data_IF_551622943143
#
_entry.id   IF_551622943143
#
_cell.length_a   1.000
_cell.length_b   1.000
_cell.length_c   1.000
_cell.angle_alpha   90.00
_cell.angle_beta   90.00
_cell.angle_gamma   90.00
#
_symmetry.space_group_name_H-M   'P 1'
#
loop_
_entity.id
_entity.type
_entity.pdbx_description
1 polymer ?
#
# COMPACT_ATOMS: atom_id res chain seq x y z
N UNK A 1 -1.77 13.95 -6.30
CA UNK A 1 -1.97 13.46 -4.41
C UNK A 1 -1.42 12.18 -4.04
N UNK A 2 -0.28 11.51 -3.58
CA UNK A 2 -0.07 10.14 -3.52
C UNK A 2 0.00 10.01 -2.31
N UNK A 3 -0.17 8.74 -1.88
CA UNK A 3 -0.23 7.97 -0.03
C UNK A 3 0.19 6.47 -0.45
N UNK A 4 0.86 6.10 0.44
CA UNK A 4 1.56 5.02 0.80
C UNK A 4 0.42 4.07 1.30
N UNK A 5 0.37 3.02 0.69
CA UNK A 5 -0.58 1.80 1.18
C UNK A 5 0.23 0.22 1.15
N UNK A 6 -0.76 -0.81 1.65
CA UNK A 6 -0.34 -1.89 1.60
C UNK A 6 -1.24 -2.89 0.89
N UNK A 7 -1.02 -3.73 -0.22
CA UNK A 7 -1.83 -4.86 -0.81
C UNK A 7 -1.99 -5.61 -0.06
N UNK A 8 -3.73 -6.19 0.21
CA UNK A 8 -4.14 -6.94 0.61
C UNK A 8 -4.59 -8.31 -0.26
N UNK A 9 -5.01 -7.99 -1.20
CA UNK A 9 -5.27 -8.96 -2.34
C UNK A 9 -6.30 -8.30 -3.09
N UNK A 10 -6.96 -9.06 -4.25
CA UNK A 10 -7.74 -8.94 -5.47
C UNK A 10 -9.08 -8.45 -4.47
N UNK A 11 -9.74 -7.50 -4.95
CA UNK A 11 -11.23 -7.44 -4.09
C UNK A 11 -12.28 -8.93 -4.69
N UNK A 12 -13.19 -9.21 -4.37
CA UNK A 12 -13.86 -10.73 -4.44
C UNK A 12 -15.33 -10.56 -3.54
N UNK A 13 -16.25 -11.43 -3.69
CA UNK A 13 -17.53 -11.45 -3.24
C UNK A 13 -18.54 -10.30 -4.00
N UNK A 14 -19.50 -9.77 -3.50
CA UNK A 14 -20.68 -9.19 -3.83
C UNK A 14 -20.18 -8.04 -4.86
N UNK A 15 -18.80 -7.35 -4.36
CA UNK A 15 -18.44 -6.27 -4.56
C UNK A 15 -17.75 -6.05 -6.05
N UNK A 16 -17.27 -7.38 -6.07
CA UNK A 16 -16.35 -7.59 -7.71
C UNK A 16 -17.84 -7.58 -8.67
N UNK A 17 -18.65 -8.55 -8.16
CA UNK A 17 -19.94 -8.37 -9.15
C UNK A 17 -20.55 -7.14 -9.08
N UNK A 18 -20.80 -6.21 -8.17
CA UNK A 18 -21.47 -5.50 -8.40
C UNK A 18 -20.61 -4.23 -9.35
N UNK A 19 -19.17 -3.77 -8.90
CA UNK A 19 -18.72 -3.18 -9.26
C UNK A 19 -18.10 -3.46 -10.82
N UNK A 20 -18.07 -4.85 -11.09
CA UNK A 20 -17.31 -5.40 -12.39
C UNK A 20 -16.03 -4.44 -12.68
N UNK A 21 -14.91 -4.55 -11.93
CA UNK A 21 -13.89 -3.84 -12.14
C UNK A 21 -13.31 -4.47 -11.58
N UNK A 22 -11.79 -4.71 -12.55
CA UNK A 22 -10.49 -4.91 -11.52
C UNK A 22 -10.22 -4.20 -10.47
N UNK A 23 -10.47 -4.30 -9.06
CA UNK A 23 -10.06 -3.48 -7.77
C UNK A 23 -8.72 -4.46 -7.37
N UNK A 24 -8.00 -4.05 -6.52
CA UNK A 24 -7.19 -4.24 -5.37
C UNK A 24 -7.35 -3.67 -3.74
N UNK A 25 -7.81 -4.16 -2.93
CA UNK A 25 -7.82 -3.97 -1.34
C UNK A 25 -6.38 -3.70 -0.89
N UNK A 26 -6.10 -2.68 -0.89
CA UNK A 26 -5.39 -1.31 0.04
C UNK A 26 -5.72 -0.98 1.30
N UNK A 27 -4.55 -1.41 2.24
CA UNK A 27 -4.86 -0.70 3.49
C UNK A 27 -3.79 0.59 3.20
N UNK A 28 -4.90 1.96 3.67
CA UNK A 28 -4.16 3.17 3.64
C UNK A 28 -3.48 3.43 5.27
N UNK A 29 -2.45 3.66 5.80
CA UNK A 29 -2.40 3.71 7.56
C UNK A 29 -2.28 5.24 7.44
N UNK A 30 -2.57 5.70 8.73
CA UNK A 30 -2.68 6.46 9.16
C UNK A 30 -0.66 7.11 9.23
N UNK A 31 -0.39 8.84 9.42
CA UNK A 31 0.74 8.52 9.91
C UNK A 31 0.58 9.29 11.41
N UNK A 32 1.42 9.31 11.99
CA UNK A 32 2.35 8.23 12.45
C UNK A 32 1.88 7.16 12.86
N UNK A 33 0.63 6.18 13.27
CA UNK A 33 0.34 5.25 13.58
C UNK A 33 0.14 4.47 12.59
N UNK A 34 1.24 3.44 12.30
CA UNK A 34 0.99 2.41 11.16
C UNK A 34 -0.34 1.43 11.31
N UNK A 35 -0.89 1.34 12.34
CA UNK A 35 -2.36 0.45 13.21
C UNK A 35 -3.92 1.03 12.88
N UNK A 36 -3.57 2.22 12.58
CA UNK A 36 -4.73 2.76 12.12
C UNK A 36 -4.88 3.19 10.79
N UNK A 37 -6.20 3.15 10.15
CA UNK A 37 -6.44 3.66 8.50
C UNK A 37 -7.67 3.17 8.02
N UNK A 38 -7.35 3.01 6.97
CA UNK A 38 -8.76 3.39 5.80
C UNK A 38 -8.48 1.80 4.95
N UNK A 39 -9.64 0.78 4.77
CA UNK A 39 -9.20 -0.27 3.47
C UNK A 39 -9.95 0.64 2.28
N UNK A 40 -9.54 0.55 0.89
CA UNK A 40 -9.69 1.16 0.44
C UNK A 40 -9.94 -0.02 -0.93
N UNK A 41 -10.70 0.41 -2.01
CA UNK A 41 -10.90 -0.50 -3.07
C UNK A 41 -10.39 -0.21 -4.11
N UNK A 42 -8.99 -0.03 -5.00
CA UNK A 42 -8.38 0.98 -5.64
C UNK A 42 -8.20 0.10 -7.19
N UNK A 43 -8.60 0.43 -8.53
CA UNK A 43 -8.64 0.17 -9.69
C UNK A 43 -7.16 0.07 -9.57
N UNK A 44 -6.46 -1.44 -10.22
CA UNK A 44 -5.31 -1.77 -10.65
C UNK A 44 -4.73 -0.90 -11.12
N UNK A 45 -5.10 0.22 -12.36
CA UNK A 45 -4.78 0.86 -13.20
C UNK A 45 -4.07 1.86 -12.34
N UNK A 46 -4.25 2.97 -11.36
CA UNK A 46 -4.16 3.53 -10.19
C UNK A 46 -3.13 3.41 -9.35
N UNK A 47 -2.67 2.12 -9.05
CA UNK A 47 -1.58 1.77 -8.13
C UNK A 47 -0.36 1.68 -8.92
N UNK A 48 0.96 1.84 -8.15
CA UNK A 48 2.07 1.97 -8.68
C UNK A 48 2.55 0.73 -7.81
N UNK A 49 3.03 0.13 -7.70
CA UNK A 49 3.70 -0.81 -7.19
C UNK A 49 5.38 -0.32 -7.01
N UNK A 50 5.89 -0.35 -5.53
CA UNK A 50 7.29 -0.40 -4.65
C UNK A 50 7.90 -1.38 -5.14
N UNK A 51 9.15 -1.15 -5.50
CA UNK A 51 10.29 -2.59 -4.94
C UNK A 51 11.13 -1.93 -3.56
N UNK A 52 10.19 -2.43 -2.49
CA UNK A 52 10.67 -1.77 -0.92
C UNK A 52 10.57 -3.09 -0.02
N UNK A 53 10.84 -2.81 0.84
CA UNK A 53 10.60 -3.68 1.82
C UNK A 53 9.20 -3.40 2.72
N UNK A 54 8.30 -3.88 3.19
CA UNK A 54 7.38 -3.55 4.22
C UNK A 54 7.73 -2.29 5.54
N UNK A 55 8.37 -3.61 6.41
CA UNK A 55 9.11 -2.51 7.60
C UNK A 55 9.92 -1.48 7.30
N UNK A 56 10.17 -0.78 5.93
CA UNK A 56 10.81 0.34 5.65
C UNK A 56 10.05 0.74 5.01
N UNK A 57 8.55 0.84 4.70
CA UNK A 57 7.67 1.51 4.62
C UNK A 57 7.01 2.29 5.43
N UNK A 58 6.49 0.86 6.64
CA UNK A 58 6.48 1.31 8.12
C UNK A 58 7.43 2.06 9.01
N UNK A 59 8.78 2.15 8.59
CA UNK A 59 9.29 3.43 8.87
C UNK A 59 9.27 4.66 8.91
N UNK A 60 8.81 4.63 7.22
CA UNK A 60 8.62 5.87 6.56
C UNK A 60 7.90 6.64 7.40
N UNK A 61 6.29 5.15 7.30
CA UNK A 61 4.99 6.22 8.16
C UNK A 61 5.08 6.45 9.18
N UNK A 62 5.98 5.53 10.44
CA UNK A 62 5.80 6.01 11.38
C UNK A 62 6.83 7.44 11.71
N UNK A 63 7.82 7.45 10.72
CA UNK A 63 8.34 8.81 11.00
C UNK A 63 7.96 10.39 10.19
N UNK A 64 6.83 9.94 9.80
CA UNK A 64 5.77 10.84 8.66
C UNK A 64 6.76 11.31 7.65
N UNK A 65 7.47 10.50 7.40
CA UNK A 65 8.65 10.57 6.12
C UNK A 65 9.68 11.31 6.05
N UNK A 66 10.08 11.67 7.63
CA UNK A 66 11.48 11.83 7.86
C UNK A 66 12.46 10.52 7.42
N UNK A 67 12.52 9.66 7.57
CA UNK A 67 12.92 8.10 7.09
C UNK A 67 12.86 8.39 5.59
N UNK A 68 14.05 8.01 4.62
CA UNK A 68 13.88 7.69 3.31
C UNK A 68 13.21 6.31 3.34
N UNK A 69 12.31 6.30 1.96
CA UNK A 69 12.00 5.25 1.67
C UNK A 69 13.15 4.34 0.65
N UNK A 70 13.47 3.65 0.97
CA UNK A 70 14.95 2.98 -0.22
C UNK A 70 14.22 1.41 -0.72
N UNK A 71 14.50 1.58 -1.90
CA UNK A 71 14.38 0.37 -2.98
C UNK A 71 15.01 -0.65 -1.99
N UNK A 72 14.58 -2.06 -2.14
CA UNK A 72 15.23 -3.01 -1.72
C UNK A 72 16.58 -3.28 -2.42
N UNK A 73 17.66 -3.11 -1.72
CA UNK A 73 18.98 -3.62 -2.33
C UNK A 73 18.69 -5.22 -2.31
N UNK A 74 19.45 -5.63 -3.74
CA UNK A 74 20.05 -7.18 -3.91
C UNK A 74 20.69 -7.28 -2.88
N UNK A 75 20.48 -8.32 -2.31
CA UNK A 75 21.38 -8.86 -1.63
C UNK A 75 22.48 -9.93 -2.64
N UNK A 76 23.32 -9.34 -3.72
CA UNK A 76 24.69 -10.05 -4.35
C UNK A 76 25.00 -9.01 -5.04
N UNK A 77 26.43 -8.54 -4.18
CA UNK A 77 27.69 -8.16 -4.74
C UNK A 77 28.36 -8.84 -3.53
#
# INVERSE_FOLDING_TARGET
MWVIGFTTGDVEGEIKTKLKKKLTNVFIPTTPNPTSGFLLMVPNTELKKLNVSVDDAIKTIVSAGIIKLETKRNKNS
#
